data_IF_901050619509
#
_entry.id   IF_901050619509
#
_cell.length_a   1.000
_cell.length_b   1.000
_cell.length_c   1.000
_cell.angle_alpha   90.00
_cell.angle_beta   90.00
_cell.angle_gamma   90.00
#
_symmetry.space_group_name_H-M   'P 1'
#
loop_
_entity.id
_entity.type
_entity.pdbx_description
1 polymer ?
#
# COMPACT_ATOMS: atom_id res chain seq x y z
N UNK A 1 -19.65 9.05 -13.93
CA UNK A 1 -20.55 8.26 -12.77
C UNK A 1 -20.01 8.92 -11.60
N UNK A 2 -20.41 8.35 -10.15
CA UNK A 2 -20.48 8.72 -9.49
C UNK A 2 -18.75 8.03 -8.84
N UNK A 3 -18.72 7.05 -9.59
CA UNK A 3 -17.57 5.87 -9.03
C UNK A 3 -16.31 6.78 -9.83
N UNK A 4 -16.39 7.34 -11.50
CA UNK A 4 -15.58 8.01 -11.96
C UNK A 4 -14.89 9.19 -11.45
N UNK A 5 -15.84 10.11 -10.13
CA UNK A 5 -15.36 11.10 -9.84
C UNK A 5 -14.71 11.07 -8.60
N UNK A 6 -15.07 10.01 -7.87
CA UNK A 6 -14.20 9.45 -6.70
C UNK A 6 -13.00 9.15 -7.10
N UNK A 7 -12.41 7.96 -8.19
CA UNK A 7 -11.07 7.56 -9.53
C UNK A 7 -10.56 9.00 -9.18
N UNK A 8 -11.53 9.75 -9.84
CA UNK A 8 -10.92 11.41 -10.48
C UNK A 8 -10.09 11.67 -8.90
N UNK A 9 -10.71 12.22 -7.60
CA UNK A 9 -10.40 12.81 -6.81
C UNK A 9 -9.16 12.13 -5.97
N UNK A 10 -9.07 10.30 -5.83
CA UNK A 10 -8.08 9.94 -5.62
C UNK A 10 -7.13 9.37 -6.46
N UNK A 11 -6.99 10.06 -7.57
CA UNK A 11 -5.88 9.79 -8.28
C UNK A 11 -5.24 11.24 -8.28
N UNK A 12 -5.84 12.17 -7.88
CA UNK A 12 -4.96 13.53 -7.61
C UNK A 12 -4.49 13.30 -6.20
N UNK A 13 -4.48 12.58 -5.54
CA UNK A 13 -3.84 12.12 -4.22
C UNK A 13 -2.70 10.90 -4.76
N UNK A 14 -3.06 10.36 -5.85
CA UNK A 14 -1.81 9.43 -6.05
C UNK A 14 -0.65 10.26 -6.06
N UNK A 15 0.60 9.25 -5.87
CA UNK A 15 1.94 9.29 -5.52
C UNK A 15 2.50 10.33 -7.06
N UNK A 16 2.61 11.29 -7.53
CA UNK A 16 3.47 11.79 -8.50
C UNK A 16 5.06 11.77 -8.24
N UNK A 17 6.07 10.86 -8.88
CA UNK A 17 7.28 10.54 -8.80
C UNK A 17 7.92 11.77 -9.29
N UNK A 18 7.51 13.06 -9.84
CA UNK A 18 7.96 14.04 -10.40
C UNK A 18 8.14 15.04 -9.62
N UNK A 19 7.00 15.20 -8.88
CA UNK A 19 6.72 16.27 -7.97
C UNK A 19 8.15 16.34 -6.93
N UNK A 20 8.38 17.75 -6.34
CA UNK A 20 9.12 17.88 -5.63
C UNK A 20 8.68 17.50 -4.03
N UNK A 21 8.91 16.11 -3.27
CA UNK A 21 8.87 16.78 -1.77
C UNK A 21 8.52 17.79 -1.12
N UNK A 22 7.67 18.10 -0.14
CA UNK A 22 7.71 18.83 0.77
C UNK A 22 8.55 18.64 1.79
N UNK A 23 9.49 19.32 2.34
CA UNK A 23 10.72 19.14 3.44
C UNK A 23 9.56 18.54 4.87
N UNK A 24 10.27 17.63 5.26
CA UNK A 24 9.28 17.44 6.47
C UNK A 24 9.17 18.12 7.67
N UNK A 25 8.47 18.49 8.69
CA UNK A 25 8.38 19.69 9.97
C UNK A 25 9.53 18.45 10.27
N UNK A 26 10.46 19.78 11.22
CA UNK A 26 11.64 19.08 11.92
C UNK A 26 11.18 19.20 13.72
N UNK A 27 11.75 18.54 14.22
CA UNK A 27 11.21 18.73 15.54
C UNK A 27 12.44 19.89 16.62
N UNK A 28 12.08 20.37 17.70
CA UNK A 28 12.58 21.69 18.31
C UNK A 28 14.70 21.71 18.28
N UNK A 29 14.55 20.13 18.46
CA UNK A 29 16.11 20.00 18.47
C UNK A 29 16.95 19.51 17.10
N UNK A 30 16.28 19.69 15.87
CA UNK A 30 16.79 19.58 14.52
C UNK A 30 16.35 18.01 13.89
N UNK A 31 16.10 17.21 14.66
CA UNK A 31 15.68 15.96 13.80
C UNK A 31 14.43 15.86 13.04
N UNK A 32 14.32 15.26 11.67
CA UNK A 32 13.40 14.83 10.98
C UNK A 32 11.48 14.52 12.10
N UNK A 33 10.94 15.36 12.13
CA UNK A 33 9.96 14.36 13.20
C UNK A 33 8.84 13.40 12.02
N UNK A 34 8.69 12.16 12.37
CA UNK A 34 8.32 11.19 12.49
C UNK A 34 6.42 10.83 13.20
N UNK A 35 6.33 12.26 13.70
CA UNK A 35 4.87 12.18 13.44
C UNK A 35 3.80 12.12 12.99
N UNK A 36 2.49 11.24 13.01
CA UNK A 36 1.69 11.30 12.04
C UNK A 36 0.75 9.86 11.99
N UNK A 37 0.01 9.23 11.39
CA UNK A 37 -0.82 8.28 10.76
C UNK A 37 0.03 7.35 9.56
N UNK A 38 0.62 6.16 10.51
CA UNK A 38 1.35 4.84 9.87
C UNK A 38 0.49 3.95 9.15
N UNK A 39 0.67 3.86 7.63
CA UNK A 39 -0.29 2.70 7.26
C UNK A 39 0.51 1.67 7.47
N UNK A 40 0.59 0.50 7.77
CA UNK A 40 1.21 -0.50 7.37
C UNK A 40 0.68 -1.78 6.40
N UNK A 41 -0.45 -0.78 5.81
CA UNK A 41 -1.26 -1.77 4.59
C UNK A 41 -0.10 -2.11 3.82
N UNK A 42 0.59 -3.81 3.65
CA UNK A 42 1.33 -3.79 2.37
C UNK A 42 0.58 -5.02 1.93
N UNK A 43 0.03 -5.05 0.69
CA UNK A 43 0.10 -6.26 0.30
C UNK A 43 1.51 -7.56 -0.17
N UNK A 44 2.39 -6.56 -0.35
CA UNK A 44 3.94 -7.27 -1.16
C UNK A 44 4.80 -7.47 0.43
N UNK A 45 5.15 -8.99 0.35
CA UNK A 45 5.62 -9.26 1.44
C UNK A 45 6.82 -8.67 1.30
N UNK A 46 7.71 -8.74 2.63
CA UNK A 46 8.98 -8.36 3.06
C UNK A 46 10.42 -9.17 2.28
N UNK A 47 9.92 -10.65 2.00
CA UNK A 47 10.59 -11.70 2.03
C UNK A 47 9.87 -12.03 -0.06
N UNK A 48 10.44 -12.99 -0.69
CA UNK A 48 10.23 -12.41 -2.06
C UNK A 48 9.82 -14.82 -1.75
N UNK A 49 8.70 -15.04 -2.28
CA UNK A 49 8.24 -16.05 -1.92
C UNK A 49 9.37 -17.05 -2.39
N UNK A 50 9.75 -18.41 -2.07
CA UNK A 50 10.43 -19.55 -2.85
C UNK A 50 9.78 -19.59 -4.06
N UNK A 51 8.41 -20.10 -4.37
CA UNK A 51 7.93 -20.55 -5.79
C UNK A 51 8.25 -18.92 -6.66
N UNK A 52 8.87 -18.11 -6.27
CA UNK A 52 8.99 -16.89 -7.19
C UNK A 52 10.93 -16.46 -7.01
N UNK A 53 11.65 -17.49 -6.70
CA UNK A 53 12.86 -17.52 -6.53
C UNK A 53 13.35 -17.43 -8.17
N UNK A 54 12.89 -17.72 -9.47
CA UNK A 54 13.44 -17.66 -10.39
C UNK A 54 12.91 -16.83 -10.98
N UNK A 55 11.96 -15.96 -10.51
CA UNK A 55 11.34 -15.11 -11.65
C UNK A 55 10.94 -13.60 -11.06
N UNK A 56 11.76 -12.83 -11.73
CA UNK A 56 12.62 -11.45 -11.21
C UNK A 56 11.15 -10.76 -10.92
N UNK A 57 10.14 -10.08 -11.43
CA UNK A 57 8.92 -9.28 -11.81
C UNK A 57 8.04 -10.28 -12.45
N UNK A 58 6.64 -10.05 -11.86
CA UNK A 58 5.61 -10.93 -12.22
C UNK A 58 5.22 -9.38 -13.81
N UNK A 59 4.64 -10.69 -14.91
CA UNK A 59 3.62 -9.57 -15.69
C UNK A 59 2.35 -8.93 -15.29
N UNK A 60 2.11 -7.67 -15.81
CA UNK A 60 1.05 -6.70 -15.30
C UNK A 60 0.00 -7.37 -14.97
N UNK A 61 -1.00 -8.86 -15.98
CA UNK A 61 -1.71 -9.38 -15.13
C UNK A 61 -1.75 -10.55 -13.87
N UNK A 62 -0.26 -10.74 -14.10
CA UNK A 62 -0.13 -11.68 -12.73
C UNK A 62 -0.02 -10.81 -11.71
N UNK A 63 0.26 -9.50 -11.63
CA UNK A 63 0.64 -8.69 -10.49
C UNK A 63 -1.28 -8.22 -9.90
N UNK A 64 -1.89 -7.96 -11.15
CA UNK A 64 -3.53 -7.70 -11.41
C UNK A 64 -4.15 -8.56 -9.98
N UNK A 65 -3.89 -9.90 -10.88
CA UNK A 65 -4.74 -11.22 -10.48
C UNK A 65 -3.79 -11.61 -8.92
N UNK A 66 -2.74 -11.42 -8.40
CA UNK A 66 -2.19 -11.24 -6.59
C UNK A 66 -2.77 -10.40 -5.89
N UNK A 67 -2.96 -8.93 -6.47
CA UNK A 67 -3.35 -7.91 -5.76
C UNK A 67 -5.26 -8.11 -5.25
N UNK A 68 -5.71 -8.57 -6.46
CA UNK A 68 -7.14 -9.00 -6.16
C UNK A 68 -7.43 -10.22 -5.39
N UNK A 69 -6.44 -10.86 -5.10
CA UNK A 69 -6.47 -12.20 -4.31
C UNK A 69 -6.64 -11.56 -2.97
N UNK A 70 -5.01 -10.76 -2.76
CA UNK A 70 -5.21 -10.31 -1.22
C UNK A 70 -6.24 -9.09 -0.99
N UNK A 71 -6.54 -7.97 -1.70
CA UNK A 71 -8.02 -7.28 -1.44
C UNK A 71 -8.85 -7.90 -0.89
N UNK A 72 -8.96 -8.96 -1.79
CA UNK A 72 -10.51 -10.61 -1.39
C UNK A 72 -9.66 -11.06 0.03
N UNK A 73 -8.88 -11.50 0.40
CA UNK A 73 -8.48 -11.92 1.89
C UNK A 73 -8.71 -10.53 2.60
N UNK A 74 -8.71 -9.57 2.79
CA UNK A 74 -8.68 -8.70 3.30
C UNK A 74 -9.86 -8.30 3.79
N UNK A 75 -10.96 -8.36 3.04
CA UNK A 75 -12.31 -7.54 3.13
C UNK A 75 -13.20 -8.80 3.59
N UNK A 76 -12.45 -10.29 3.70
CA UNK A 76 -13.30 -11.17 4.14
C UNK A 76 -13.37 -11.15 5.77
N UNK A 77 -12.06 -10.28 6.43
CA UNK A 77 -12.48 -10.18 7.44
C UNK A 77 -13.23 -8.73 7.95
N UNK A 78 -13.79 -9.14 9.49
CA UNK A 78 -14.54 -7.84 9.91
C UNK A 78 -13.88 -6.95 10.29
N UNK A 79 -13.33 -5.74 10.22
CA UNK A 79 -12.25 -4.87 10.31
C UNK A 79 -12.34 -4.46 12.22
N UNK A 80 -13.35 -4.61 12.37
CA UNK A 80 -13.96 -4.26 13.77
C UNK A 80 -13.70 -6.08 15.26
N UNK A 81 -12.95 -7.27 14.41
CA UNK A 81 -12.67 -8.02 14.92
C UNK A 81 -11.35 -7.99 14.91
N UNK A 82 -9.88 -8.29 16.00
CA UNK A 82 -8.91 -8.34 15.95
C UNK A 82 -8.69 -10.05 15.52
N UNK A 83 -8.02 -10.58 14.16
CA UNK A 83 -7.37 -11.37 13.81
C UNK A 83 -6.05 -11.35 14.51
N UNK A 84 -5.65 -12.87 15.24
CA UNK A 84 -4.34 -13.09 15.35
C UNK A 84 -4.14 -14.22 14.49
N UNK A 85 -4.73 -14.75 13.65
CA UNK A 85 -4.54 -16.17 12.39
C UNK A 85 -4.08 -15.11 11.25
N UNK A 86 -3.87 -13.81 11.28
CA UNK A 86 -2.85 -13.40 10.07
C UNK A 86 -1.59 -14.25 10.01
N UNK A 87 -1.93 -15.06 8.52
CA UNK A 87 -0.65 -15.97 8.40
C UNK A 87 -0.94 -16.24 6.94
#
# INVERSE_FOLDING_TARGET
DEAEAFLSEAIEHVWDPTQPYPEPPRTPWGDPSLQGYWSFASYTPLQRPDALAGKPLYTAREAIEIFQRQVHSDAAFDPGEVHYDWA
#
